data_IF_696546105958
#
_entry.id   IF_696546105958
#
_cell.length_a   1.000
_cell.length_b   1.000
_cell.length_c   1.000
_cell.angle_alpha   90.00
_cell.angle_beta   90.00
_cell.angle_gamma   90.00
#
_symmetry.space_group_name_H-M   'P 1'
#
loop_
_entity.id
_entity.type
_entity.pdbx_description
1 polymer ?
#
# COMPACT_ATOMS: atom_id res chain seq x y z
N UNK A 1 11.15 2.02 -5.03
CA UNK A 1 10.48 1.81 -5.73
C UNK A 1 9.98 2.81 -6.84
N UNK A 2 10.39 2.05 -8.43
CA UNK A 2 9.75 3.68 -9.10
C UNK A 2 9.38 4.04 -10.17
N UNK A 3 8.90 5.00 -10.53
CA UNK A 3 7.58 5.38 -11.68
C UNK A 3 8.73 4.94 -12.84
N UNK A 4 7.71 4.91 -13.95
CA UNK A 4 8.31 4.63 -15.43
C UNK A 4 8.78 6.05 -15.96
N UNK A 5 7.68 7.13 -15.76
CA UNK A 5 7.91 8.13 -16.36
C UNK A 5 7.98 9.35 -14.85
N UNK A 6 9.00 10.02 -14.58
CA UNK A 6 8.70 11.66 -14.12
C UNK A 6 9.30 12.59 -14.27
N UNK A 7 8.32 13.53 -14.24
CA UNK A 7 8.98 15.02 -14.53
C UNK A 7 7.94 16.18 -13.63
N UNK A 8 8.37 17.19 -13.49
CA UNK A 8 7.46 18.26 -13.26
C UNK A 8 5.93 18.65 -13.68
N UNK A 9 5.33 19.18 -13.79
CA UNK A 9 3.84 19.16 -14.11
C UNK A 9 4.31 20.72 -15.28
N UNK A 10 5.28 21.59 -15.12
CA UNK A 10 5.12 22.27 -15.64
C UNK A 10 6.19 21.50 -17.19
N UNK A 11 7.31 20.82 -17.55
CA UNK A 11 8.09 19.89 -18.58
C UNK A 11 6.81 18.98 -19.01
N UNK A 12 5.52 18.23 -17.89
CA UNK A 12 4.61 17.16 -18.09
C UNK A 12 3.96 17.96 -19.03
N UNK A 13 3.47 19.46 -19.37
CA UNK A 13 2.34 19.86 -19.94
C UNK A 13 2.89 20.39 -21.64
N UNK A 14 4.40 20.12 -21.48
CA UNK A 14 5.22 21.08 -22.85
C UNK A 14 5.32 19.38 -23.29
N UNK A 15 5.70 18.25 -22.82
CA UNK A 15 6.03 16.98 -23.59
C UNK A 15 5.31 16.47 -24.14
N UNK A 16 5.46 16.27 -25.39
CA UNK A 16 4.24 15.54 -26.22
C UNK A 16 3.92 14.01 -26.34
N UNK A 17 2.61 13.67 -25.81
CA UNK A 17 2.39 12.44 -25.12
C UNK A 17 2.35 11.38 -25.99
N UNK A 18 3.22 11.55 -27.33
CA UNK A 18 3.57 10.12 -28.28
C UNK A 18 4.81 10.18 -27.06
N UNK A 19 5.82 10.91 -26.93
CA UNK A 19 7.10 10.74 -26.48
C UNK A 19 6.98 10.06 -25.32
N UNK A 20 5.56 10.48 -24.45
CA UNK A 20 5.75 9.97 -23.03
C UNK A 20 5.08 8.42 -22.94
N UNK A 21 4.26 8.05 -24.07
CA UNK A 21 4.11 6.73 -24.16
C UNK A 21 5.12 6.02 -24.71
N UNK A 22 6.28 6.29 -25.89
CA UNK A 22 7.30 5.91 -25.62
C UNK A 22 8.65 5.51 -24.98
N UNK A 23 7.90 6.64 -23.58
CA UNK A 23 9.43 6.18 -22.36
C UNK A 23 8.52 4.73 -21.61
N UNK A 24 7.42 5.27 -21.82
CA UNK A 24 6.89 4.00 -20.95
C UNK A 24 6.48 2.42 -21.37
N UNK A 25 6.05 2.80 -23.09
CA UNK A 25 6.23 1.66 -23.37
C UNK A 25 8.13 0.86 -23.89
N UNK A 26 8.46 1.44 -23.18
CA UNK A 26 10.12 1.27 -23.35
C UNK A 26 10.67 0.34 -21.76
N UNK A 27 10.24 1.47 -20.64
CA UNK A 27 9.97 0.95 -19.35
C UNK A 27 9.48 -0.69 -19.07
N UNK A 28 7.78 -0.37 -19.82
CA UNK A 28 7.47 -1.73 -19.96
C UNK A 28 7.84 -3.06 -20.37
N UNK A 29 8.61 -2.74 -21.85
CA UNK A 29 9.70 -3.85 -22.34
C UNK A 29 10.66 -4.52 -21.27
N UNK A 30 11.22 -3.10 -20.40
CA UNK A 30 12.53 -3.95 -19.42
C UNK A 30 12.04 -4.69 -18.54
N UNK A 31 10.74 -4.28 -18.02
CA UNK A 31 9.91 -4.69 -16.72
C UNK A 31 9.26 -5.54 -17.20
N UNK A 32 9.20 -6.69 -18.57
CA UNK A 32 8.51 -7.75 -19.01
C UNK A 32 7.29 -7.47 -18.97
N UNK A 33 6.87 -6.31 -19.03
CA UNK A 33 5.20 -6.50 -19.26
C UNK A 33 4.67 -6.19 -20.47
N UNK A 34 3.61 -7.27 -20.96
CA UNK A 34 2.98 -6.98 -21.81
C UNK A 34 2.56 -6.03 -22.22
N UNK A 35 3.24 -5.32 -23.24
CA UNK A 35 2.46 -3.88 -23.94
C UNK A 35 1.44 -4.59 -25.33
N UNK A 36 -0.19 -3.73 -25.06
CA UNK A 36 -0.64 -4.01 -25.71
C UNK A 36 -1.67 -3.13 -25.95
N UNK A 37 -2.07 -2.55 -27.67
CA UNK A 37 -2.51 -1.89 -27.92
C UNK A 37 -3.73 -1.24 -27.24
N UNK A 38 -4.51 -2.13 -26.53
CA UNK A 38 -5.21 -1.52 -25.28
C UNK A 38 -4.63 -0.76 -24.00
N UNK A 39 -3.43 -1.19 -23.49
CA UNK A 39 -2.36 -0.36 -22.85
C UNK A 39 -2.54 0.98 -23.06
N UNK A 40 -1.33 1.01 -24.30
CA UNK A 40 -0.91 2.15 -25.36
C UNK A 40 -2.20 3.16 -25.05
N UNK A 41 -3.31 2.38 -25.81
CA UNK A 41 -4.81 3.70 -25.84
C UNK A 41 -5.31 4.16 -24.19
N UNK A 42 -5.17 3.36 -22.84
CA UNK A 42 -5.12 3.54 -21.85
C UNK A 42 -3.89 4.60 -21.14
N UNK A 43 -2.95 4.58 -21.78
CA UNK A 43 -1.65 5.35 -21.39
C UNK A 43 -2.33 6.60 -21.94
N UNK A 44 -2.46 6.78 -23.22
CA UNK A 44 -2.98 8.17 -23.99
C UNK A 44 -3.73 8.85 -23.59
N UNK A 45 -5.03 8.13 -23.15
CA UNK A 45 -6.34 9.03 -22.70
C UNK A 45 -5.53 9.65 -20.89
N UNK A 46 -5.21 8.80 -20.29
CA UNK A 46 -4.34 8.81 -19.02
C UNK A 46 -3.59 10.30 -19.21
N UNK A 47 -2.60 9.95 -19.90
CA UNK A 47 -1.55 11.62 -20.24
C UNK A 47 -2.50 12.67 -20.89
N UNK A 48 -3.26 12.34 -21.87
CA UNK A 48 -4.31 13.69 -22.23
C UNK A 48 -4.90 14.38 -21.35
N UNK A 49 -5.91 13.41 -20.04
CA UNK A 49 -6.66 14.17 -18.98
C UNK A 49 -6.24 14.42 -18.18
N UNK A 50 -4.95 14.05 -17.64
CA UNK A 50 -4.19 14.25 -16.52
C UNK A 50 -3.13 15.74 -16.79
N UNK A 51 -2.96 16.00 -18.50
CA UNK A 51 -2.60 17.44 -19.15
C UNK A 51 -3.16 18.54 -18.91
N UNK A 52 -4.84 18.20 -19.42
CA UNK A 52 -5.92 18.65 -19.41
C UNK A 52 -6.30 19.38 -17.21
N UNK A 53 -6.23 18.03 -16.78
CA UNK A 53 -6.19 18.62 -14.99
C UNK A 53 -5.23 19.62 -14.66
N UNK A 54 -3.89 19.12 -15.38
CA UNK A 54 -2.66 20.02 -14.91
C UNK A 54 -2.67 21.83 -15.25
N UNK A 55 -3.76 22.26 -16.63
CA UNK A 55 -3.56 22.97 -16.81
C UNK A 55 -4.24 23.90 -15.93
N UNK A 56 -5.76 23.20 -15.30
CA UNK A 56 -6.62 23.60 -14.35
C UNK A 56 -5.84 23.97 -13.00
N UNK A 57 -4.89 23.08 -12.76
CA UNK A 57 -3.50 23.44 -11.04
C UNK A 57 -3.26 24.35 -11.77
N UNK A 58 -2.55 24.68 -12.12
CA UNK A 58 -1.54 25.60 -12.63
C UNK A 58 -2.34 26.94 -12.48
N UNK A 59 -3.30 27.37 -13.12
CA UNK A 59 -4.33 28.55 -13.12
C UNK A 59 -4.87 28.43 -12.01
N UNK A 60 -4.81 27.45 -11.52
CA UNK A 60 -5.61 28.32 -9.50
C UNK A 60 -4.38 28.23 -8.59
N UNK A 61 -3.33 27.25 -8.93
CA UNK A 61 -2.17 27.92 -8.07
C UNK A 61 -1.01 27.86 -8.84
N UNK A 62 -0.32 28.69 -8.99
CA UNK A 62 0.49 28.84 -9.89
C UNK A 62 1.79 27.86 -9.94
N UNK A 63 2.53 28.14 -8.45
CA UNK A 63 3.26 27.32 -8.12
C UNK A 63 3.31 25.56 -8.12
N UNK A 64 2.12 24.91 -8.61
CA UNK A 64 1.94 23.64 -9.23
C UNK A 64 2.31 23.31 -10.25
N UNK A 65 3.16 24.34 -11.26
CA UNK A 65 4.33 23.82 -12.07
C UNK A 65 5.36 23.39 -11.75
N UNK A 66 5.71 23.27 -10.35
CA UNK A 66 6.86 22.33 -10.01
C UNK A 66 6.54 21.65 -9.18
N UNK A 67 5.16 21.36 -9.26
CA UNK A 67 4.91 19.83 -8.62
C UNK A 67 5.00 18.78 -9.69
N UNK A 68 5.67 17.45 -9.50
CA UNK A 68 6.19 16.20 -9.36
C UNK A 68 4.83 15.29 -9.99
N UNK A 69 4.84 14.79 -11.58
CA UNK A 69 3.92 14.33 -11.97
C UNK A 69 4.55 12.71 -12.56
N UNK A 70 4.17 11.42 -11.70
CA UNK A 70 4.58 10.27 -11.75
C UNK A 70 3.81 9.26 -12.48
N UNK A 71 4.00 8.68 -13.74
CA UNK A 71 3.40 7.39 -14.12
C UNK A 71 3.35 6.22 -14.06
N UNK A 72 3.05 5.13 -13.83
CA UNK A 72 3.72 3.97 -13.82
C UNK A 72 4.27 3.67 -12.79
N UNK A 73 3.96 4.31 -11.42
CA UNK A 73 5.09 4.14 -10.04
C UNK A 73 4.76 2.63 -9.28
N UNK A 74 5.44 2.12 -9.55
CA UNK A 74 5.51 0.76 -8.34
C UNK A 74 5.64 0.61 -7.54
N UNK A 75 4.32 -0.22 -6.77
CA UNK A 75 4.07 -0.88 -5.66
C UNK A 75 4.68 -2.49 -5.31
N UNK A 76 5.75 -2.13 -4.13
CA UNK A 76 6.64 -3.81 -4.71
C UNK A 76 5.47 -4.91 -3.50
N UNK A 77 5.01 -4.47 -2.80
CA UNK A 77 4.48 -5.50 -2.38
C UNK A 77 2.83 -6.21 -3.36
N UNK A 78 2.31 -5.66 -4.33
CA UNK A 78 1.72 -5.92 -5.02
C UNK A 78 1.84 -6.27 -6.49
N UNK A 79 3.33 -6.53 -6.56
CA UNK A 79 3.66 -6.06 -7.96
C UNK A 79 2.95 -5.67 -8.99
N UNK A 80 2.01 -4.36 -8.62
CA UNK A 80 1.15 -3.52 -9.74
C UNK A 80 1.43 -2.03 -9.33
N UNK A 81 1.22 -1.04 -10.24
CA UNK A 81 1.80 -0.08 -10.27
C UNK A 81 0.28 1.28 -10.42
N UNK A 82 0.56 2.36 -9.84
CA UNK A 82 -0.30 3.37 -9.28
C UNK A 82 0.23 4.02 -10.63
N UNK A 83 -1.71 4.40 -11.53
CA UNK A 83 -1.62 4.84 -12.59
C UNK A 83 -0.30 6.30 -13.00
N UNK A 84 -0.86 7.08 -11.91
CA UNK A 84 -0.13 8.27 -11.57
C UNK A 84 0.07 8.92 -10.30
N UNK A 85 0.39 9.09 -9.82
CA UNK A 85 0.97 10.27 -8.73
C UNK A 85 1.70 11.56 -8.79
N UNK A 86 0.70 12.10 -8.24
CA UNK A 86 1.33 13.59 -7.84
C UNK A 86 1.39 14.05 -6.23
N UNK A 87 3.03 14.31 -6.76
CA UNK A 87 3.50 15.40 -5.59
C UNK A 87 3.28 16.98 -5.81
N UNK A 88 2.46 17.16 -4.65
CA UNK A 88 1.75 18.68 -4.49
C UNK A 88 1.93 19.08 -3.09
N UNK A 89 3.42 19.60 -3.14
CA UNK A 89 3.96 20.55 -1.75
C UNK A 89 3.99 19.50 -0.99
N UNK A 90 3.75 19.08 0.48
CA UNK A 90 3.22 17.94 1.38
C UNK A 90 2.37 16.99 1.24
N UNK A 91 1.47 16.70 -0.08
CA UNK A 91 0.17 16.28 -0.23
C UNK A 91 0.59 14.88 -1.05
N UNK A 92 0.66 13.45 -0.85
CA UNK A 92 0.60 12.66 -2.17
C UNK A 92 -0.39 12.29 -2.67
N UNK A 93 -1.04 12.92 -4.33
CA UNK A 93 -1.97 12.36 -4.94
C UNK A 93 -2.12 10.90 -5.23
N UNK A 94 -2.84 10.21 -4.84
CA UNK A 94 -2.58 8.40 -5.52
C UNK A 94 -3.85 8.26 -6.83
N UNK A 95 -3.52 8.53 -8.04
CA UNK A 95 -4.37 8.47 -8.85
C UNK A 95 -4.61 7.04 -9.47
N UNK A 96 -5.80 6.16 -9.58
CA UNK A 96 -6.12 4.98 -10.26
C UNK A 96 -7.07 5.56 -11.32
N UNK A 97 -6.60 4.87 -12.68
CA UNK A 97 -7.55 5.49 -13.52
C UNK A 97 -8.36 3.80 -14.06
N UNK A 98 -9.73 4.23 -14.34
CA UNK A 98 -10.44 3.02 -15.01
C UNK A 98 -11.19 3.72 -16.24
N UNK A 99 -10.13 3.71 -17.62
CA UNK A 99 -10.19 4.26 -19.02
C UNK A 99 -11.32 3.17 -19.75
N UNK A 100 -11.86 4.31 -20.48
CA UNK A 100 -13.71 3.52 -20.59
C UNK A 100 -14.79 3.21 -19.55
N UNK A 101 -14.37 3.58 -18.41
CA UNK A 101 -15.45 3.31 -17.19
C UNK A 101 -16.64 4.59 -17.54
N UNK A 102 -17.77 4.86 -17.00
CA UNK A 102 -18.84 5.47 -16.46
C UNK A 102 -19.07 4.91 -15.40
N UNK A 103 -18.87 4.27 -14.90
CA UNK A 103 -18.94 3.96 -13.26
C UNK A 103 -18.08 3.29 -12.44
N UNK A 104 -17.98 3.90 -10.73
CA UNK A 104 -17.15 3.46 -9.55
C UNK A 104 -17.17 2.31 -9.28
N UNK A 105 -16.55 1.16 -9.97
CA UNK A 105 -16.87 -0.08 -9.36
C UNK A 105 -15.98 -0.37 -7.58
N UNK A 106 -16.55 -1.43 -7.10
CA UNK A 106 -16.13 -2.15 -5.92
C UNK A 106 -14.88 -2.20 -5.94
N UNK A 107 -14.10 -3.12 -6.75
CA UNK A 107 -13.04 -3.64 -6.96
C UNK A 107 -12.06 -2.55 -7.18
N UNK A 108 -12.31 -1.47 -8.44
CA UNK A 108 -11.59 -0.32 -8.42
C UNK A 108 -10.82 0.38 -7.26
N UNK A 109 -12.63 0.88 -6.43
CA UNK A 109 -12.30 1.77 -5.37
C UNK A 109 -11.39 0.97 -4.32
N UNK A 110 -11.70 -0.47 -3.99
CA UNK A 110 -10.93 -0.95 -3.01
C UNK A 110 -9.47 -1.19 -3.23
N UNK A 111 -9.05 -1.13 -4.49
CA UNK A 111 -7.61 -0.86 -5.26
C UNK A 111 -7.18 0.59 -5.04
N UNK A 112 -7.71 1.75 -5.33
CA UNK A 112 -7.25 2.63 -4.91
C UNK A 112 -6.79 3.03 -3.10
N UNK A 113 -7.99 2.64 -2.34
CA UNK A 113 -7.38 2.46 -1.13
C UNK A 113 -6.69 1.91 -0.89
N UNK A 114 -6.17 0.57 -1.21
CA UNK A 114 -5.49 0.00 -0.60
C UNK A 114 -4.00 -0.04 -1.54
N UNK A 115 -3.65 0.94 -2.21
CA UNK A 115 -2.90 1.95 -2.60
C UNK A 115 -2.08 2.80 -1.49
N UNK A 116 -3.69 3.83 -1.37
CA UNK A 116 -3.22 4.21 -0.13
C UNK A 116 -2.26 4.40 1.27
N UNK A 117 -3.17 2.33 1.46
CA UNK A 117 -2.81 2.00 2.66
C UNK A 117 -1.47 1.39 2.22
N UNK A 118 -0.90 1.11 0.91
CA UNK A 118 0.69 0.43 0.75
C UNK A 118 1.71 1.90 1.02
N UNK A 119 1.50 2.75 0.51
CA UNK A 119 1.76 3.56 0.51
C UNK A 119 2.09 4.75 1.88
N UNK A 120 0.79 4.42 2.48
CA UNK A 120 1.30 4.73 3.96
C UNK A 120 2.18 3.91 5.14
N UNK A 121 1.86 2.06 4.46
CA UNK A 121 2.72 1.59 5.27
C UNK A 121 3.83 1.07 5.21
N UNK A 122 4.34 0.70 3.84
CA UNK A 122 5.46 0.30 3.46
C UNK A 122 6.26 1.82 2.45
N UNK A 123 6.22 2.89 2.34
CA UNK A 123 6.91 3.43 1.80
C UNK A 123 7.78 4.64 2.45
N UNK A 124 8.88 4.37 2.94
CA UNK A 124 9.38 4.95 3.58
C UNK A 124 9.34 6.64 4.20
N UNK A 125 9.45 7.79 2.71
CA UNK A 125 9.64 8.70 1.94
C UNK A 125 7.69 9.48 2.66
N UNK A 126 7.14 8.53 2.54
CA UNK A 126 5.73 8.74 2.49
C UNK A 126 5.20 8.67 4.13
N UNK A 127 5.93 8.46 5.14
CA UNK A 127 5.61 8.29 6.50
C UNK A 127 5.26 10.10 7.05
N UNK A 128 4.45 9.86 7.41
CA UNK A 128 3.46 11.06 7.89
C UNK A 128 3.22 12.22 7.13
N UNK A 129 3.31 11.88 6.14
CA UNK A 129 2.51 13.02 4.69
C UNK A 129 1.40 11.92 4.40
N UNK A 130 0.26 13.60 3.83
CA UNK A 130 -1.14 13.32 3.67
C UNK A 130 -0.94 12.35 2.34
N UNK A 131 -2.10 11.33 2.51
CA UNK A 131 -2.15 10.69 0.80
C UNK A 131 -3.59 11.26 0.77
N UNK A 132 -3.96 11.29 -0.59
CA UNK A 132 -5.05 11.75 -1.29
C UNK A 132 -5.60 10.39 -2.11
N UNK A 133 -6.50 9.73 -2.14
CA UNK A 133 -6.49 8.86 -3.11
C UNK A 133 -7.38 9.24 -4.09
N UNK A 134 -7.51 9.43 -5.37
CA UNK A 134 -8.12 9.43 -6.29
C UNK A 134 -8.49 8.16 -7.36
N UNK A 135 -9.98 7.90 -7.18
CA UNK A 135 -10.46 6.85 -8.55
C UNK A 135 -10.89 7.06 -9.71
N UNK A 136 -10.45 7.31 -10.70
CA UNK A 136 -10.79 8.35 -11.76
C UNK A 136 -11.71 7.43 -13.11
N UNK A 137 -12.82 7.77 -13.21
CA UNK A 137 -13.55 7.20 -14.38
C UNK A 137 -14.19 8.11 -15.40
N UNK A 138 -12.86 7.48 -16.67
CA UNK A 138 -12.76 8.58 -17.99
C UNK A 138 -13.97 8.90 -18.36
N UNK A 139 -15.33 7.99 -18.36
CA UNK A 139 -16.53 8.06 -19.02
C UNK A 139 -17.89 8.26 -18.59
N UNK A 140 -17.26 9.06 -17.27
CA UNK A 140 -18.58 9.25 -15.98
C UNK A 140 -18.73 10.54 -16.16
N UNK A 141 -20.22 10.96 -16.37
CA UNK A 141 -20.53 12.32 -16.43
C UNK A 141 -20.86 13.02 -15.61
N UNK A 142 -20.71 12.18 -14.45
CA UNK A 142 -20.74 13.07 -13.28
C UNK A 142 -19.37 12.65 -12.01
N UNK A 143 -18.81 13.32 -11.72
CA UNK A 143 -18.35 13.08 -10.40
C UNK A 143 -18.79 12.48 -9.00
N UNK A 144 -18.68 11.27 -8.32
CA UNK A 144 -20.20 11.16 -7.53
C UNK A 144 -19.37 11.46 -5.96
N UNK A 145 -18.43 11.47 -5.47
CA UNK A 145 -17.58 11.96 -4.05
C UNK A 145 -16.51 12.44 -4.22
N UNK A 146 -16.78 13.58 -3.96
CA UNK A 146 -15.55 14.41 -3.02
C UNK A 146 -15.33 14.13 -1.74
N UNK A 147 -14.51 13.56 -0.87
CA UNK A 147 -14.52 13.69 0.70
C UNK A 147 -14.31 14.63 1.18
N UNK A 148 -14.79 14.71 2.86
CA UNK A 148 -14.56 15.68 3.54
C UNK A 148 -13.06 16.00 4.07
N UNK A 149 -12.99 16.52 3.17
CA UNK A 149 -11.03 16.69 3.48
C UNK A 149 -10.85 17.05 4.83
N UNK A 150 -10.03 16.07 5.90
CA UNK A 150 -9.56 16.52 6.93
C UNK A 150 -8.41 16.23 7.61
N UNK A 151 -8.31 17.56 8.56
CA UNK A 151 -6.21 17.43 8.74
C UNK A 151 -6.00 16.42 9.52
N UNK A 152 -6.82 16.17 10.48
CA UNK A 152 -6.23 14.40 11.32
C UNK A 152 -5.95 13.56 10.73
N UNK A 153 -7.08 12.99 9.36
CA UNK A 153 -6.49 11.55 8.79
C UNK A 153 -4.91 11.89 8.03
N UNK A 154 -4.35 10.96 7.89
CA UNK A 154 -2.92 10.51 7.25
C UNK A 154 -3.67 10.52 5.41
N UNK A 155 -4.46 9.34 5.75
CA UNK A 155 -5.37 8.92 4.75
C UNK A 155 -6.77 9.16 4.12
N UNK A 156 -6.98 10.14 3.22
CA UNK A 156 -8.38 11.12 3.18
C UNK A 156 -9.22 9.53 2.59
N UNK A 157 -10.51 9.54 2.61
CA UNK A 157 -11.13 8.69 2.23
C UNK A 157 -11.22 8.83 0.10
N UNK A 158 -11.28 7.76 -0.56
CA UNK A 158 -11.54 7.51 -1.84
C UNK A 158 -12.28 8.54 -2.50
N UNK A 159 -11.48 9.49 -3.65
CA UNK A 159 -12.23 10.60 -3.85
C UNK A 159 -12.67 9.81 -5.51
N UNK A 160 -14.28 10.05 -5.62
CA UNK A 160 -14.89 9.16 -6.91
C UNK A 160 -14.84 9.94 -7.80
N UNK A 161 -14.01 10.74 -9.12
CA UNK A 161 -14.17 11.87 -9.89
C UNK A 161 -13.77 11.55 -11.22
N UNK A 162 -14.41 12.20 -12.11
CA UNK A 162 -13.36 12.09 -13.74
C UNK A 162 -13.15 13.03 -13.70
N UNK A 163 -12.14 13.65 -14.86
CA UNK A 163 -11.50 14.47 -15.17
C UNK A 163 -11.04 15.96 -14.71
N UNK A 164 -12.19 15.90 -14.88
CA UNK A 164 -12.95 18.07 -14.58
C UNK A 164 -12.98 17.80 -12.68
N UNK A 165 -13.30 16.69 -11.93
CA UNK A 165 -13.29 16.18 -10.39
C UNK A 165 -11.99 16.41 -9.91
N UNK A 166 -11.37 15.64 -11.26
CA UNK A 166 -9.59 15.44 -10.51
C UNK A 166 -9.21 16.75 -10.47
N UNK A 167 -9.56 17.32 -11.62
CA UNK A 167 -8.70 19.12 -11.95
C UNK A 167 -9.43 19.95 -11.05
N UNK A 168 -10.48 19.98 -10.15
CA UNK A 168 -11.02 20.48 -9.26
C UNK A 168 -10.79 20.21 -7.61
N UNK A 169 -10.87 18.90 -7.91
CA UNK A 169 -10.93 17.93 -6.36
C UNK A 169 -9.18 17.87 -5.76
N UNK A 170 -8.06 17.61 -6.72
CA UNK A 170 -7.03 18.23 -5.97
C UNK A 170 -6.48 19.28 -5.55
N UNK A 171 -6.77 20.51 -6.39
CA UNK A 171 -6.63 21.88 -5.94
C UNK A 171 -7.48 22.16 -4.58
N UNK A 172 -9.20 21.70 -4.31
CA UNK A 172 -9.43 21.26 -3.00
C UNK A 172 -8.82 20.71 -2.33
N UNK A 173 -8.54 19.76 -2.35
CA UNK A 173 -7.32 18.53 -1.43
C UNK A 173 -6.10 19.89 -1.11
N UNK A 174 -5.37 20.14 -2.05
CA UNK A 174 -4.16 20.91 -1.80
C UNK A 174 -4.41 22.09 -0.86
N UNK A 175 -5.46 22.86 -1.35
CA UNK A 175 -5.89 24.14 -0.39
C UNK A 175 -6.25 24.06 1.43
N UNK A 176 -6.96 22.45 1.15
CA UNK A 176 -7.08 22.32 2.77
C UNK A 176 -6.24 21.73 3.59
N UNK A 177 -5.68 20.55 3.18
CA UNK A 177 -4.80 19.65 3.60
C UNK A 177 -3.06 20.20 3.98
N UNK A 178 -2.83 20.93 2.45
CA UNK A 178 -1.50 21.76 2.52
C UNK A 178 -0.87 22.35 3.71
N UNK A 179 0.07 22.47 3.84
CA UNK A 179 0.53 23.53 5.13
C UNK A 179 2.05 24.28 4.82
N UNK A 180 2.17 25.36 4.75
CA UNK A 180 3.64 25.98 4.22
C UNK A 180 4.44 26.23 5.62
N UNK A 181 4.04 25.41 6.46
CA UNK A 181 5.00 25.10 7.44
C UNK A 181 5.51 23.59 7.50
N UNK A 182 5.23 22.48 6.59
CA UNK A 182 5.20 21.50 6.23
C UNK A 182 6.81 21.51 5.21
N UNK A 183 7.53 20.72 5.35
CA UNK A 183 8.73 20.63 4.48
C UNK A 183 7.66 20.02 3.15
N UNK A 184 8.22 20.48 1.85
CA UNK A 184 7.96 20.08 0.91
C UNK A 184 8.93 18.50 0.42
N UNK A 185 8.20 17.88 -0.70
CA UNK A 185 8.22 16.32 -0.37
C UNK A 185 9.88 16.65 -1.74
N UNK A 186 10.73 16.05 -1.30
CA UNK A 186 11.78 15.64 -2.11
C UNK A 186 11.43 14.74 -3.42
N UNK A 187 10.83 15.05 -4.49
CA UNK A 187 10.63 14.25 -5.72
C UNK A 187 11.22 13.10 -6.23
N UNK A 188 12.55 13.41 -6.33
CA UNK A 188 13.41 12.04 -6.43
C UNK A 188 13.93 11.09 -5.33
N UNK A 189 13.81 11.62 -4.14
CA UNK A 189 13.79 10.83 -2.89
C UNK A 189 12.74 9.66 -2.92
N UNK A 190 11.56 10.72 -2.53
CA UNK A 190 10.62 10.06 -2.74
C UNK A 190 10.08 8.98 -4.46
N UNK A 191 10.01 9.12 -5.14
CA UNK A 191 10.85 7.91 -6.28
C UNK A 191 11.55 7.11 -6.37
N UNK A 192 12.81 7.55 -5.41
CA UNK A 192 13.77 6.14 -5.21
C UNK A 192 13.41 5.17 -4.01
N UNK A 193 12.42 6.04 -3.18
CA UNK A 193 11.84 5.42 -1.60
C UNK A 193 12.09 4.13 -1.66
N UNK A 194 12.60 3.67 -0.24
CA UNK A 194 12.88 2.25 0.11
C UNK A 194 11.62 1.51 0.28
N UNK A 195 11.35 0.05 -0.09
CA UNK A 195 9.98 -0.56 0.66
C UNK A 195 10.77 -0.68 2.04
N UNK A 196 9.86 -0.25 3.07
CA UNK A 196 9.88 0.06 4.76
C UNK A 196 8.51 0.19 5.52
N UNK A 197 8.62 -0.88 5.50
CA UNK A 197 7.28 -1.47 6.50
C UNK A 197 7.41 -0.61 7.85
N UNK A 198 6.14 -0.27 8.71
CA UNK A 198 6.24 1.19 9.60
C UNK A 198 6.45 0.43 10.84
N UNK A 199 7.04 1.19 11.45
CA UNK A 199 8.02 0.44 12.99
C UNK A 199 6.54 -0.38 13.92
N UNK A 200 5.45 -0.24 14.09
CA UNK A 200 4.50 -0.25 14.60
C UNK A 200 4.31 -2.23 13.75
N UNK A 201 4.57 -2.11 12.52
CA UNK A 201 4.28 -3.34 11.80
C UNK A 201 5.38 -4.54 12.15
N UNK A 202 6.86 -3.97 12.50
CA UNK A 202 7.94 -4.47 12.97
C UNK A 202 7.64 -5.17 14.15
N UNK A 203 7.07 -4.23 14.85
CA UNK A 203 7.04 -4.63 16.35
C UNK A 203 5.60 -5.48 16.95
N UNK A 204 4.78 -5.48 16.19
CA UNK A 204 3.84 -6.03 16.22
C UNK A 204 4.21 -7.61 16.19
N UNK A 205 5.34 -7.73 14.86
CA UNK A 205 5.46 -9.05 14.42
C UNK A 205 6.86 -9.60 15.74
N UNK A 206 7.51 -8.64 16.32
CA UNK A 206 8.39 -9.21 17.04
C UNK A 206 7.94 -9.62 18.54
N UNK A 207 6.60 -8.94 18.38
CA UNK A 207 6.39 -9.34 20.24
C UNK A 207 5.51 -10.33 19.77
N UNK A 208 4.92 -10.98 18.90
CA UNK A 208 4.23 -12.25 18.36
C UNK A 208 5.26 -13.07 18.49
N UNK A 209 6.55 -12.96 18.09
CA UNK A 209 8.03 -13.90 18.13
C UNK A 209 8.36 -13.97 19.82
N UNK A 210 8.66 -13.22 20.87
CA UNK A 210 9.19 -13.42 21.60
C UNK A 210 8.12 -13.65 22.67
N UNK A 211 6.84 -13.32 22.70
CA UNK A 211 6.43 -13.27 23.92
C UNK A 211 5.01 -15.28 23.76
N UNK A 212 5.23 -16.06 22.07
CA UNK A 212 3.97 -16.90 22.15
C UNK A 212 3.03 -16.85 22.83
N UNK A 213 2.27 -15.53 23.46
CA UNK A 213 1.50 -15.12 23.79
C UNK A 213 0.86 -13.49 23.51
N UNK A 214 0.46 -13.22 22.56
CA UNK A 214 -0.30 -11.71 22.37
C UNK A 214 -1.14 -11.44 23.20
N UNK A 215 -0.84 -11.27 24.37
CA UNK A 215 -2.22 -10.80 25.15
C UNK A 215 -1.68 -9.13 25.86
N UNK A 216 -1.01 -8.41 25.13
CA UNK A 216 -0.30 -7.22 25.72
C UNK A 216 0.29 -5.94 24.80
N UNK A 217 -0.65 -6.17 23.31
CA UNK A 217 -0.51 -5.37 21.96
C UNK A 217 -1.75 -5.14 22.15
N UNK A 218 -2.87 -4.27 23.22
CA UNK A 218 -3.86 -4.13 22.53
C UNK A 218 -4.06 -2.66 23.41
N UNK A 219 -3.60 -2.22 22.27
CA UNK A 219 -4.09 -0.35 21.98
C UNK A 219 -5.83 -0.57 21.26
N UNK A 220 -6.64 -0.24 22.34
CA UNK A 220 -7.78 0.52 22.47
C UNK A 220 -9.12 0.46 21.47
N UNK A 221 -8.95 -1.09 20.45
CA UNK A 221 -10.21 -1.46 19.95
C UNK A 221 -10.06 -2.62 19.45
N UNK A 222 -9.41 -3.57 20.08
CA UNK A 222 -9.32 -5.34 19.88
C UNK A 222 -9.74 -6.35 20.66
N UNK A 223 -11.13 -5.99 21.01
CA UNK A 223 -12.30 -7.53 21.60
C UNK A 223 -12.26 -8.44 20.66
N UNK A 224 -12.46 -8.46 19.37
CA UNK A 224 -12.48 -9.09 18.18
C UNK A 224 -11.27 -10.06 17.74
N UNK A 225 -10.23 -10.05 18.07
CA UNK A 225 -8.98 -10.45 17.46
C UNK A 225 -9.01 -11.90 18.35
N UNK A 226 -9.26 -11.89 19.80
CA UNK A 226 -8.98 -13.17 20.60
C UNK A 226 -9.90 -14.09 19.67
N UNK A 227 -11.06 -13.64 20.15
CA UNK A 227 -12.31 -14.49 19.40
C UNK A 227 -12.12 -14.88 18.35
N UNK A 228 -11.61 -14.00 17.29
CA UNK A 228 -11.50 -14.85 16.07
C UNK A 228 -10.14 -16.09 15.76
N UNK A 229 -9.30 -15.82 16.56
CA UNK A 229 -8.35 -16.76 17.26
C UNK A 229 -8.75 -17.72 17.69
N UNK A 230 -9.58 -17.76 18.74
CA UNK A 230 -10.24 -18.99 19.27
C UNK A 230 -11.10 -19.28 18.24
N UNK A 231 -11.79 -18.74 17.56
CA UNK A 231 -12.72 -19.64 16.72
C UNK A 231 -12.61 -20.25 15.46
N UNK A 232 -10.86 -19.87 15.14
CA UNK A 232 -10.35 -21.08 14.11
C UNK A 232 -9.70 -22.07 15.15
N UNK A 233 -9.63 -21.77 16.14
CA UNK A 233 -8.62 -22.96 17.20
C UNK A 233 -9.83 -24.00 17.55
N UNK A 234 -11.00 -23.47 17.75
CA UNK A 234 -12.58 -24.20 17.94
C UNK A 234 -12.40 -25.09 16.74
N UNK A 235 -12.33 -24.73 15.28
CA UNK A 235 -12.19 -25.13 13.80
C UNK A 235 -10.94 -26.51 14.05
N UNK A 236 -9.86 -26.10 14.50
CA UNK A 236 -8.98 -27.05 14.34
C UNK A 236 -9.20 -28.15 15.10
N UNK A 237 -9.85 -28.23 16.37
CA UNK A 237 -10.28 -29.52 17.35
C UNK A 237 -11.35 -30.02 16.32
N UNK A 238 -12.36 -29.29 16.01
CA UNK A 238 -13.16 -29.73 15.49
C UNK A 238 -12.94 -30.63 14.61
N UNK A 239 -12.08 -30.26 13.51
CA UNK A 239 -12.02 -31.20 12.40
C UNK A 239 -10.64 -32.14 12.77
N UNK A 240 -10.07 -31.62 13.70
CA UNK A 240 -9.14 -32.96 14.42
C UNK A 240 -9.97 -34.38 15.35
N UNK A 241 -11.17 -33.80 15.85
CA UNK A 241 -11.54 -34.61 16.63
C UNK A 241 -12.63 -35.63 15.56
N UNK A 242 -13.40 -35.47 14.63
CA UNK A 242 -13.78 -35.98 13.43
C UNK A 242 -13.11 -36.11 12.15
N UNK A 243 -12.27 -36.15 11.99
CA UNK A 243 -10.97 -36.53 11.31
C UNK A 243 -11.59 -36.06 9.70
N UNK A 244 -12.09 -34.74 9.74
CA UNK A 244 -12.50 -33.93 8.72
C UNK A 244 -11.00 -32.68 8.17
N UNK A 245 -11.57 -32.17 6.99
CA UNK A 245 -10.74 -31.19 6.85
C UNK A 245 -11.38 -29.44 6.67
N UNK A 246 -11.31 -28.82 7.16
CA UNK A 246 -11.95 -27.05 7.29
C UNK A 246 -11.27 -26.35 6.52
N UNK A 247 -11.78 -24.70 6.33
CA UNK A 247 -11.22 -24.05 6.05
C UNK A 247 -12.08 -22.80 6.94
N UNK A 248 -11.49 -22.21 7.29
CA UNK A 248 -12.23 -20.84 8.13
C UNK A 248 -11.63 -19.32 6.94
N UNK A 249 -12.50 -18.86 6.64
CA UNK A 249 -12.06 -17.21 5.93
C UNK A 249 -12.11 -16.20 6.65
N UNK A 250 -11.37 -15.64 7.71
CA UNK A 250 -11.12 -14.42 8.16
C UNK A 250 -11.21 -13.18 7.72
N UNK A 251 -12.60 -12.43 7.71
CA UNK A 251 -12.74 -10.95 6.83
C UNK A 251 -12.45 -9.69 7.79
N UNK A 252 -11.85 -8.53 7.17
CA UNK A 252 -11.84 -7.38 8.08
C UNK A 252 -11.12 -6.22 7.56
N UNK A 253 -11.55 -4.74 7.98
CA UNK A 253 -10.54 -3.64 7.78
C UNK A 253 -9.38 -3.96 6.89
N UNK A 254 -8.69 -3.47 5.83
CA UNK A 254 -7.22 -3.08 6.07
C UNK A 254 -6.55 -2.83 7.11
N UNK A 255 -5.55 -3.46 7.89
CA UNK A 255 -4.78 -3.07 9.10
C UNK A 255 -5.39 -3.34 10.46
N UNK A 256 -7.05 -4.54 10.57
CA UNK A 256 -7.58 -4.70 11.49
C UNK A 256 -7.27 -6.06 12.21
N UNK A 257 -5.69 -6.78 11.81
CA UNK A 257 -4.83 -7.44 12.43
C UNK A 257 -4.90 -9.15 12.25
N UNK A 258 -5.76 -8.89 10.74
CA UNK A 258 -5.83 -10.37 9.70
C UNK A 258 -4.72 -11.34 9.90
N UNK A 259 -2.88 -10.35 9.73
CA UNK A 259 -2.06 -10.97 9.76
C UNK A 259 -1.61 -11.51 11.20
N UNK A 260 -2.38 -10.75 11.53
CA UNK A 260 -1.38 -10.95 13.44
C UNK A 260 -2.29 -12.33 14.05
N UNK A 261 -3.75 -12.04 13.55
CA UNK A 261 -4.81 -13.32 13.67
C UNK A 261 -4.35 -14.78 13.09
N UNK A 262 -3.74 -14.89 12.17
CA UNK A 262 -3.02 -16.22 10.86
C UNK A 262 -1.69 -16.47 11.64
N UNK A 263 -0.76 -15.40 12.61
CA UNK A 263 0.69 -15.49 12.93
C UNK A 263 -0.01 -16.04 14.95
N UNK A 264 -0.61 -15.65 15.27
CA UNK A 264 -1.43 -16.29 16.54
C UNK A 264 -1.67 -17.46 16.89
N UNK A 265 -2.40 -17.94 15.45
CA UNK A 265 -3.16 -19.57 15.37
C UNK A 265 -1.82 -20.18 14.93
N UNK A 266 -1.43 -20.28 14.00
CA UNK A 266 0.25 -20.78 13.71
C UNK A 266 1.06 -21.24 15.04
N UNK A 267 1.36 -20.46 15.70
CA UNK A 267 2.06 -20.51 16.77
C UNK A 267 1.56 -20.38 17.96
N UNK A 268 0.20 -20.84 18.00
CA UNK A 268 -1.00 -21.44 19.16
C UNK A 268 -0.55 -22.97 19.85
N UNK A 269 -0.05 -22.78 20.86
CA UNK A 269 0.97 -24.49 21.94
C UNK A 269 -0.48 -24.98 21.83
N UNK A 270 -2.17 -25.13 21.34
CA UNK A 270 -2.70 -26.08 21.51
C UNK A 270 -2.86 -26.72 19.82
N UNK A 271 -1.89 -25.78 19.06
CA UNK A 271 -1.90 -26.99 17.75
C UNK A 271 -0.24 -27.08 17.31
N UNK A 272 0.05 -26.72 18.53
CA UNK A 272 1.69 -27.88 18.26
C UNK A 272 1.92 -29.02 18.54
N UNK A 273 2.78 -29.71 17.66
CA UNK A 273 2.99 -31.08 17.78
C UNK A 273 3.09 -32.12 18.94
N UNK A 274 3.78 -33.73 18.90
CA UNK A 274 4.06 -34.38 20.11
C UNK A 274 5.40 -33.97 20.42
N UNK A 275 6.20 -33.12 19.56
CA UNK A 275 7.88 -32.35 19.99
C UNK A 275 7.52 -31.18 20.51
N UNK A 276 6.92 -30.26 20.76
CA UNK A 276 6.26 -28.82 20.80
C UNK A 276 6.39 -27.93 19.55
N UNK A 277 6.79 -28.60 18.06
CA UNK A 277 7.21 -27.56 16.88
C UNK A 277 5.46 -27.38 17.15
N UNK A 278 5.52 -25.78 16.05
CA UNK A 278 4.65 -25.17 15.61
C UNK A 278 3.98 -26.65 14.11
N UNK A 279 2.82 -26.83 14.27
CA UNK A 279 2.12 -28.06 13.37
C UNK A 279 1.60 -26.56 12.03
N UNK A 280 1.67 -26.08 12.33
CA UNK A 280 1.36 -24.98 11.01
C UNK A 280 2.41 -24.39 10.27
N UNK A 281 2.00 -23.90 9.21
CA UNK A 281 2.91 -22.81 8.40
C UNK A 281 2.12 -21.74 7.94
N UNK A 282 2.49 -20.31 8.26
CA UNK A 282 2.50 -19.27 8.10
C UNK A 282 2.64 -18.72 6.58
N UNK A 283 2.28 -18.75 5.38
CA UNK A 283 2.24 -18.42 4.21
C UNK A 283 1.64 -17.04 3.78
N UNK A 284 2.55 -15.78 3.47
CA UNK A 284 2.26 -14.53 2.48
C UNK A 284 2.52 -14.58 1.59
N UNK A 285 1.67 -13.99 0.93
CA UNK A 285 1.97 -13.43 -0.73
C UNK A 285 2.99 -12.26 -0.45
N UNK A 286 2.93 -11.49 0.62
CA UNK A 286 3.79 -10.03 0.56
C UNK A 286 5.50 -11.04 1.21
N UNK A 287 6.01 -11.64 0.26
CA UNK A 287 7.60 -11.35 0.28
C UNK A 287 8.62 -10.73 1.12
N UNK A 288 8.45 -9.49 0.42
CA UNK A 288 9.26 -7.95 0.90
C UNK A 288 8.78 -8.33 2.88
N UNK A 289 7.84 -7.99 2.95
CA UNK A 289 7.47 -8.13 4.07
C UNK A 289 7.95 -9.25 5.44
N UNK A 290 7.92 -10.95 4.55
CA UNK A 290 8.04 -11.56 4.73
C UNK A 290 9.95 -11.50 5.71
N UNK A 291 10.65 -11.23 4.64
CA UNK A 291 12.03 -10.77 4.85
C UNK A 291 12.39 -9.79 5.69
N UNK A 292 11.78 -8.65 5.66
CA UNK A 292 11.89 -7.63 6.66
C UNK A 292 11.83 -7.89 7.82
N UNK A 293 10.48 -8.83 7.98
CA UNK A 293 10.09 -9.52 9.54
C UNK A 293 11.32 -10.39 10.09
N UNK A 294 11.51 -11.21 8.94
CA UNK A 294 12.98 -12.52 9.46
C UNK A 294 13.74 -11.64 9.65
N UNK A 295 14.15 -10.33 9.28
CA UNK A 295 15.68 -9.74 9.29
C UNK A 295 15.27 -9.11 10.98
N UNK A 296 14.44 -8.52 11.47
CA UNK A 296 13.69 -8.06 12.51
C UNK A 296 13.34 -9.00 13.62
N UNK A 297 13.15 -9.70 13.45
CA UNK A 297 13.26 -10.96 14.60
C UNK A 297 14.81 -11.82 15.02
N UNK A 298 15.57 -11.88 13.65
CA UNK A 298 16.93 -12.51 13.77
C UNK A 298 17.89 -11.23 14.81
N UNK A 299 17.17 -10.16 14.64
CA UNK A 299 18.17 -8.75 15.61
C UNK A 299 17.82 -8.95 17.06
N UNK A 300 16.71 -8.70 16.87
CA UNK A 300 15.84 -9.28 18.59
C UNK A 300 16.39 -10.26 19.32
N UNK A 301 16.48 -11.89 18.56
CA UNK A 301 17.43 -12.67 19.45
C UNK A 301 18.46 -12.56 19.46
N UNK A 302 19.14 -11.49 19.13
CA UNK A 302 20.86 -11.56 19.39
C UNK A 302 20.61 -10.44 20.72
N UNK A 303 19.66 -9.53 21.24
CA UNK A 303 19.47 -8.98 22.46
C UNK A 303 18.70 -9.56 22.99
N UNK A 304 17.86 -10.82 22.97
CA UNK A 304 17.04 -11.31 24.48
C UNK A 304 18.34 -12.64 24.86
N UNK A 305 19.05 -13.25 23.82
CA UNK A 305 20.16 -14.61 24.28
C UNK A 305 21.29 -14.29 23.86
N UNK A 306 21.78 -13.91 25.44
CA UNK A 306 23.28 -13.69 25.56
C UNK A 306 24.29 -14.96 25.32
N UNK A 307 24.11 -15.53 24.24
CA UNK A 307 25.05 -16.75 24.18
C UNK A 307 25.16 -16.13 22.37
N UNK A 308 26.59 -16.10 21.86
CA UNK A 308 27.27 -16.59 20.71
C UNK A 308 26.11 -17.61 19.41
N UNK A 309 24.73 -17.26 19.51
CA UNK A 309 24.71 -17.69 17.47
C UNK A 309 24.72 -16.98 16.53
N UNK A 310 25.21 -17.62 15.58
CA UNK A 310 25.90 -17.22 14.26
C UNK A 310 24.20 -16.54 13.60
N UNK A 311 24.28 -15.20 12.62
CA UNK A 311 23.27 -15.01 12.26
C UNK A 311 22.48 -15.73 11.28
N UNK A 312 23.43 -16.68 10.42
CA UNK A 312 22.82 -18.02 9.80
C UNK A 312 21.99 -19.17 10.03
N UNK A 313 22.22 -19.37 11.90
CA UNK A 313 21.53 -20.37 12.72
C UNK A 313 20.15 -19.75 12.72
N UNK A 314 20.28 -18.22 13.69
CA UNK A 314 19.10 -17.54 13.40
C UNK A 314 17.97 -17.22 12.86
N UNK A 315 18.90 -17.02 11.50
CA UNK A 315 17.78 -16.90 10.20
C UNK A 315 17.26 -17.96 9.75
N UNK A 316 17.48 -18.97 9.92
CA UNK A 316 16.90 -20.38 9.66
C UNK A 316 15.83 -21.05 10.68
N UNK A 317 16.06 -20.31 12.23
CA UNK A 317 15.11 -20.62 12.89
C UNK A 317 13.70 -19.62 13.06
N UNK A 318 13.84 -18.83 12.01
CA UNK A 318 13.01 -17.66 11.58
C UNK A 318 12.43 -18.24 10.67
N UNK A 319 13.25 -18.99 9.79
CA UNK A 319 12.59 -19.23 8.34
C UNK A 319 11.56 -20.60 8.71
N UNK A 320 12.00 -21.64 10.19
CA UNK A 320 10.51 -22.47 10.37
C UNK A 320 9.35 -21.44 10.96
N UNK A 321 9.26 -20.25 11.49
CA UNK A 321 8.35 -19.38 12.08
C UNK A 321 7.26 -18.57 10.98
N UNK A 322 8.15 -18.32 9.56
CA UNK A 322 7.44 -17.61 8.88
C UNK A 322 7.32 -18.57 7.37
#
# INVERSE_FOLDING_TARGET
MTAWYMSNVADFIETDPASIVGILSSAAAQDHFDTTPESIAAWQTTIVGLKGAAQTWIEKVPESTNWAVMLEYMVRRRRRRIDAVVLSHDLINLIEMKVGSDYFGRDARWQTEQYALDIRDFHEESRQKRIVPFLVATESEDSVDLPAYAKQLQISDVACVNFDGLSTGLVEAYSILSSDQSEMIDHEAWNKSSYRPTPWIVEAAQTIYVNNDVREIQHSDSSNLDDTVNSVLELIDDCRRRNRHGIAFITGAPGSGKTLAGLQVVHDHRISDKNGEAAGVFLSGNRPLVEVIRKALAIDDRTTDGRRVTLAERERRTETFI
#
